data_IF_171436561130
#
_entry.id   IF_171436561130
#
_cell.length_a   1.000
_cell.length_b   1.000
_cell.length_c   1.000
_cell.angle_alpha   90.00
_cell.angle_beta   90.00
_cell.angle_gamma   90.00
#
_symmetry.space_group_name_H-M   'P 1'
#
loop_
_entity.id
_entity.type
_entity.pdbx_description
1 polymer ?
#
# COMPACT_ATOMS: atom_id res chain seq x y z
N UNK A 1 17.19 10.06 -26.46
CA UNK A 1 17.21 9.45 -24.85
C UNK A 1 18.32 8.19 -24.77
N UNK A 2 19.69 8.95 -24.35
CA UNK A 2 20.49 7.79 -24.77
C UNK A 2 20.99 6.81 -23.69
N UNK A 3 20.31 6.42 -23.17
CA UNK A 3 20.66 4.74 -22.22
C UNK A 3 21.18 5.21 -21.16
N UNK A 4 22.32 6.62 -21.16
CA UNK A 4 23.16 6.44 -20.50
C UNK A 4 22.76 6.87 -18.92
N UNK A 5 24.00 6.62 -18.10
CA UNK A 5 23.59 6.46 -16.55
C UNK A 5 24.98 7.92 -16.18
N UNK A 6 25.08 8.44 -15.90
CA UNK A 6 26.05 9.68 -15.25
C UNK A 6 25.90 10.09 -13.79
N UNK A 7 26.93 10.03 -12.88
CA UNK A 7 27.20 10.77 -11.77
C UNK A 7 27.74 11.50 -11.97
N UNK A 8 27.14 12.48 -10.59
CA UNK A 8 27.34 14.09 -10.22
C UNK A 8 27.46 14.38 -8.76
N UNK A 9 28.76 14.81 -8.45
CA UNK A 9 28.86 15.72 -7.54
C UNK A 9 28.25 16.78 -7.04
N UNK A 10 27.50 16.80 -6.10
CA UNK A 10 26.69 18.15 -5.74
C UNK A 10 27.73 19.06 -5.25
N UNK A 11 28.67 18.57 -4.82
CA UNK A 11 29.83 19.22 -4.02
C UNK A 11 30.39 20.31 -5.12
N UNK A 12 30.52 19.79 -6.58
CA UNK A 12 31.10 21.17 -7.68
C UNK A 12 30.14 21.80 -8.03
N UNK A 13 30.53 23.06 -8.13
CA UNK A 13 29.62 24.02 -8.68
C UNK A 13 29.33 23.70 -10.50
N UNK A 14 30.16 23.39 -10.96
CA UNK A 14 30.19 23.00 -12.54
C UNK A 14 29.05 21.70 -12.59
N UNK A 15 28.50 21.56 -13.83
CA UNK A 15 27.33 20.64 -13.98
C UNK A 15 28.27 19.51 -14.99
N UNK A 16 28.85 18.89 -14.57
CA UNK A 16 29.72 18.19 -15.31
C UNK A 16 29.86 16.84 -14.30
N UNK A 17 29.23 15.90 -15.30
CA UNK A 17 29.19 14.82 -14.54
C UNK A 17 30.74 14.11 -14.35
N UNK A 18 31.00 13.41 -13.18
CA UNK A 18 32.36 12.73 -12.39
C UNK A 18 32.48 11.34 -13.67
N UNK A 19 31.74 10.69 -13.63
CA UNK A 19 31.58 9.23 -14.60
C UNK A 19 30.20 9.70 -15.03
N UNK A 20 30.67 8.90 -16.44
CA UNK A 20 29.10 8.46 -17.63
C UNK A 20 29.53 7.35 -18.03
N UNK A 21 28.45 6.51 -17.92
CA UNK A 21 28.19 5.13 -19.10
C UNK A 21 27.40 5.43 -20.08
N UNK A 22 27.98 5.79 -20.98
CA UNK A 22 26.77 6.10 -22.74
C UNK A 22 26.60 4.79 -22.70
N UNK A 23 26.72 3.70 -22.67
CA UNK A 23 26.48 2.03 -23.19
C UNK A 23 25.48 1.34 -22.49
N UNK A 24 25.10 2.38 -20.96
CA UNK A 24 24.50 1.71 -19.58
C UNK A 24 23.08 0.61 -20.02
N UNK A 25 22.69 0.76 -21.60
CA UNK A 25 21.67 0.00 -21.86
C UNK A 25 22.37 -0.09 -23.60
N UNK A 26 21.53 -0.61 -23.96
CA UNK A 26 22.28 -1.34 -25.62
C UNK A 26 21.28 -0.75 -26.44
N UNK A 27 20.02 -0.37 -26.39
CA UNK A 27 19.02 -0.33 -27.28
C UNK A 27 18.73 1.19 -27.61
N UNK A 28 19.71 2.09 -27.07
CA UNK A 28 19.52 3.54 -27.20
C UNK A 28 18.04 3.41 -26.59
N UNK A 29 16.94 3.43 -25.93
CA UNK A 29 15.98 3.51 -24.71
C UNK A 29 16.70 4.26 -23.52
N UNK A 30 15.12 4.99 -22.83
CA UNK A 30 16.03 5.36 -21.91
C UNK A 30 16.25 4.22 -20.82
N UNK A 31 16.84 4.39 -19.47
CA UNK A 31 16.97 4.06 -18.44
C UNK A 31 15.16 4.26 -18.03
N UNK A 32 14.92 3.40 -17.15
CA UNK A 32 13.32 3.48 -17.00
C UNK A 32 13.20 3.85 -15.15
N UNK A 33 13.94 3.29 -14.56
CA UNK A 33 14.24 3.49 -13.30
C UNK A 33 15.54 2.95 -12.72
N UNK A 34 16.04 3.85 -11.81
CA UNK A 34 17.27 3.66 -10.83
C UNK A 34 17.24 3.60 -9.52
N UNK A 35 17.72 2.38 -8.41
CA UNK A 35 17.71 2.57 -7.24
C UNK A 35 19.31 2.05 -6.86
N UNK A 36 19.47 3.01 -5.64
CA UNK A 36 20.76 2.84 -4.91
C UNK A 36 20.54 2.24 -3.75
N UNK A 37 21.37 1.24 -3.29
CA UNK A 37 21.57 0.35 -1.58
C UNK A 37 22.06 1.71 -0.98
N UNK A 38 21.61 1.33 0.32
CA UNK A 38 22.39 2.28 1.51
C UNK A 38 23.65 1.92 1.61
N UNK A 39 24.44 0.90 0.83
CA UNK A 39 25.70 1.23 1.24
C UNK A 39 26.20 2.19 0.30
N UNK A 40 25.48 3.09 -0.56
CA UNK A 40 26.29 3.63 -1.42
C UNK A 40 27.01 3.06 -2.23
N UNK A 41 27.47 1.58 -2.21
CA UNK A 41 28.34 1.02 -3.80
C UNK A 41 27.30 0.53 -4.97
N UNK A 42 26.68 0.02 -4.29
CA UNK A 42 25.12 -0.79 -5.21
C UNK A 42 24.33 0.00 -5.93
N UNK A 43 24.38 0.22 -7.37
CA UNK A 43 23.58 0.76 -8.15
C UNK A 43 22.72 -0.45 -8.81
N UNK A 44 21.18 -0.07 -9.11
CA UNK A 44 20.35 -1.20 -9.66
C UNK A 44 19.84 -0.46 -11.28
N UNK A 45 19.79 -0.64 -12.08
CA UNK A 45 19.48 0.11 -13.15
C UNK A 45 18.62 -1.06 -14.26
N UNK A 46 17.24 -0.31 -14.92
CA UNK A 46 16.32 -1.11 -15.57
C UNK A 46 16.00 -0.40 -16.66
N UNK A 47 16.14 -1.02 -17.56
CA UNK A 47 16.49 -0.30 -18.85
C UNK A 47 15.61 -0.50 -20.08
N UNK A 48 15.11 -0.37 -21.33
CA UNK A 48 14.78 -0.23 -21.92
C UNK A 48 15.02 -0.90 -22.85
N UNK A 49 16.24 -1.75 -22.81
CA UNK A 49 16.72 -3.32 -23.29
C UNK A 49 15.83 -4.41 -22.47
N UNK A 50 15.18 -4.22 -21.76
CA UNK A 50 14.18 -5.48 -20.84
C UNK A 50 16.11 -5.99 -19.92
N UNK A 51 16.84 -5.67 -19.45
CA UNK A 51 17.49 -5.70 -18.70
C UNK A 51 17.72 -5.43 -17.38
N UNK A 52 17.81 -5.85 -16.07
CA UNK A 52 18.27 -5.29 -14.89
C UNK A 52 19.05 -5.58 -14.68
N UNK A 53 20.56 -4.52 -14.47
CA UNK A 53 21.70 -4.25 -14.45
C UNK A 53 22.06 -4.16 -13.07
N UNK A 54 23.35 -4.61 -12.62
CA UNK A 54 23.49 -4.04 -11.33
C UNK A 54 25.29 -3.73 -11.02
N UNK A 55 25.26 -2.78 -10.67
CA UNK A 55 26.71 -1.77 -11.14
C UNK A 55 27.25 -1.29 -9.75
N UNK A 56 28.66 -1.55 -9.55
CA UNK A 56 29.65 -1.40 -8.78
C UNK A 56 30.18 0.18 -8.73
N UNK A 57 29.43 1.40 -8.14
CA UNK A 57 29.51 3.12 -8.04
C UNK A 57 30.95 3.00 -7.84
N UNK A 58 31.68 2.22 -6.91
CA UNK A 58 33.66 2.20 -6.99
C UNK A 58 34.30 1.87 -8.42
N UNK A 59 33.45 1.46 -9.04
CA UNK A 59 34.01 0.39 -10.38
C UNK A 59 33.20 1.11 -11.57
N UNK A 60 32.53 2.07 -11.89
CA UNK A 60 31.29 2.26 -12.65
C UNK A 60 31.87 2.90 -13.77
N UNK A 61 32.51 1.67 -15.02
CA UNK A 61 32.68 1.18 -16.00
C UNK A 61 31.89 0.12 -16.57
N UNK A 62 31.53 -0.52 -15.97
CA UNK A 62 30.64 -2.42 -16.37
C UNK A 62 29.99 -2.24 -15.37
N UNK A 63 28.65 -2.76 -16.08
CA UNK A 63 27.96 -3.42 -14.72
C UNK A 63 28.14 -4.61 -14.57
N UNK A 64 28.34 -5.26 -13.01
CA UNK A 64 28.99 -6.34 -12.21
C UNK A 64 27.87 -7.62 -12.97
N UNK A 65 26.88 -7.40 -12.90
CA UNK A 65 25.92 -8.39 -13.26
C UNK A 65 24.85 -7.63 -14.09
N UNK A 66 24.29 -8.49 -15.35
CA UNK A 66 22.91 -8.00 -15.79
C UNK A 66 22.02 -9.25 -16.14
N UNK A 67 21.24 -9.00 -16.03
CA UNK A 67 19.81 -10.27 -16.16
C UNK A 67 18.76 -9.70 -17.45
N UNK A 68 18.46 -10.71 -18.06
CA UNK A 68 17.67 -10.50 -18.82
C UNK A 68 16.39 -10.78 -18.25
N UNK A 69 15.08 -9.49 -18.19
CA UNK A 69 13.59 -9.46 -17.29
C UNK A 69 12.61 -8.98 -18.54
N UNK A 70 12.17 -9.82 -19.06
CA UNK A 70 11.38 -8.75 -20.18
C UNK A 70 10.34 -7.75 -19.57
N UNK A 71 10.01 -6.71 -20.19
CA UNK A 71 9.04 -6.00 -19.74
C UNK A 71 8.17 -5.07 -21.02
N UNK A 72 6.94 -5.19 -20.51
CA UNK A 72 6.26 -4.16 -21.84
C UNK A 72 6.25 -2.87 -21.24
N UNK A 73 6.33 -2.69 -19.96
CA UNK A 73 6.02 -1.32 -19.47
C UNK A 73 7.28 -0.42 -19.04
N UNK A 74 7.07 1.03 -19.87
CA UNK A 74 7.91 1.92 -19.65
C UNK A 74 8.05 2.64 -18.28
N UNK A 75 7.23 2.44 -17.56
CA UNK A 75 6.81 3.18 -16.02
C UNK A 75 7.26 1.48 -14.90
N UNK A 76 7.71 1.24 -15.81
CA UNK A 76 8.16 -0.16 -14.73
C UNK A 76 9.48 0.10 -13.65
N UNK A 77 9.44 0.27 -11.67
CA UNK A 77 10.55 0.58 -11.31
C UNK A 77 10.68 -0.49 -10.81
N UNK A 78 12.16 0.02 -9.90
CA UNK A 78 13.22 -0.84 -9.23
C UNK A 78 12.95 -0.68 -7.84
N UNK A 79 12.89 -1.42 -6.73
CA UNK A 79 13.00 -1.49 -5.34
C UNK A 79 13.96 -2.07 -4.61
N UNK A 80 14.54 -1.46 -4.04
CA UNK A 80 15.37 -2.20 -2.61
C UNK A 80 14.28 -2.64 -1.40
N UNK A 81 14.56 -3.87 -1.07
CA UNK A 81 14.09 -3.97 1.03
C UNK A 81 14.61 -2.98 1.13
N UNK A 82 13.85 -2.91 2.70
CA UNK A 82 14.49 -1.89 3.82
C UNK A 82 15.96 -2.75 4.35
N UNK A 83 16.10 -3.88 4.32
CA UNK A 83 17.54 -4.44 4.63
C UNK A 83 18.09 -4.26 3.41
N UNK A 84 18.11 -4.08 2.44
CA UNK A 84 19.11 -3.92 1.32
C UNK A 84 19.27 -5.19 0.93
N UNK A 85 18.76 -6.31 1.13
CA UNK A 85 19.63 -7.38 0.54
C UNK A 85 18.55 -8.35 -0.80
N UNK A 86 17.72 -7.49 -0.92
CA UNK A 86 17.02 -7.92 -2.14
C UNK A 86 16.40 -6.64 -2.47
N UNK A 87 16.59 -7.17 -4.03
CA UNK A 87 15.94 -6.21 -5.42
C UNK A 87 14.40 -6.87 -5.36
N UNK A 88 13.40 -6.15 -5.47
CA UNK A 88 11.73 -5.89 -5.99
C UNK A 88 12.10 -5.30 -7.46
N UNK A 89 11.23 -6.04 -8.62
CA UNK A 89 11.11 -5.41 -9.82
C UNK A 89 9.70 -6.44 -10.59
N UNK A 90 8.98 -5.72 -11.18
CA UNK A 90 7.64 -6.08 -12.04
C UNK A 90 8.73 -6.58 -13.32
N UNK A 91 7.86 -7.71 -13.34
CA UNK A 91 7.69 -8.11 -14.87
C UNK A 91 6.36 -8.03 -15.37
N UNK A 92 6.81 -8.25 -16.91
CA UNK A 92 5.31 -8.53 -18.24
C UNK A 92 5.64 -8.81 -19.21
N UNK A 93 5.34 -9.71 -19.76
CA UNK A 93 5.30 -10.96 -21.11
C UNK A 93 4.90 -9.31 -21.80
N UNK A 94 6.19 -9.74 -23.12
CA UNK A 94 5.44 -8.99 -24.53
C UNK A 94 4.29 -9.15 -24.99
N UNK A 95 3.03 -8.90 -25.20
CA UNK A 95 1.53 -9.05 -25.51
C UNK A 95 1.20 -10.72 -25.56
N UNK A 96 0.32 -10.65 -24.91
CA UNK A 96 -1.04 -11.79 -25.63
C UNK A 96 -0.57 -12.97 -24.31
N UNK A 97 0.29 -13.18 -23.54
CA UNK A 97 -0.04 -13.97 -22.23
C UNK A 97 0.14 -12.56 -21.02
N UNK A 98 -0.59 -12.84 -20.11
CA UNK A 98 -1.50 -11.90 -19.19
C UNK A 98 -0.50 -12.18 -17.77
N UNK A 99 0.63 -13.15 -17.84
CA UNK A 99 1.20 -13.68 -16.39
C UNK A 99 2.31 -12.56 -16.41
N UNK A 100 2.20 -11.49 -15.22
CA UNK A 100 3.00 -10.99 -14.38
C UNK A 100 3.66 -11.68 -13.65
N UNK A 101 4.33 -11.04 -13.10
CA UNK A 101 5.28 -11.21 -12.00
C UNK A 101 6.26 -10.46 -11.61
N UNK A 102 6.00 -10.34 -9.97
CA UNK A 102 6.66 -9.59 -8.65
C UNK A 102 7.42 -10.58 -8.48
N UNK A 103 9.23 -10.00 -9.01
CA UNK A 103 10.40 -10.76 -8.97
C UNK A 103 10.95 -10.48 -7.81
N UNK A 104 11.53 -11.02 -6.94
CA UNK A 104 12.59 -10.97 -5.92
C UNK A 104 14.17 -11.28 -5.76
N UNK A 105 14.85 -10.86 -6.18
CA UNK A 105 16.23 -11.15 -6.00
C UNK A 105 17.03 -10.96 -4.99
N UNK A 106 17.79 -11.35 -5.06
CA UNK A 106 19.33 -11.43 -4.22
C UNK A 106 20.26 -9.63 -4.68
N UNK A 107 20.89 -9.23 -4.09
CA UNK A 107 21.64 -8.13 -4.45
C UNK A 107 23.21 -8.67 -4.86
N UNK A 108 23.40 -9.58 -4.20
CA UNK A 108 24.84 -10.45 -4.39
C UNK A 108 25.17 -10.87 -5.59
N UNK A 109 24.14 -11.86 -5.71
CA UNK A 109 23.97 -12.70 -7.05
C UNK A 109 22.66 -12.22 -8.21
N UNK A 110 22.03 -11.66 -7.98
CA UNK A 110 21.32 -11.66 -8.72
C UNK A 110 19.81 -13.16 -9.00
N UNK A 111 20.32 -13.98 -7.82
CA UNK A 111 19.40 -14.77 -7.91
C UNK A 111 18.50 -14.88 -7.64
N UNK A 112 17.14 -15.32 -8.03
CA UNK A 112 15.53 -15.38 -8.13
C UNK A 112 15.83 -15.60 -6.75
N UNK A 113 14.95 -15.08 -5.75
CA UNK A 113 14.67 -15.21 -4.28
C UNK A 113 13.03 -15.73 -4.38
N UNK A 114 12.16 -15.35 -4.60
CA UNK A 114 10.27 -15.52 -5.00
C UNK A 114 10.09 -14.96 -6.10
N UNK A 115 9.16 -15.32 -6.27
CA UNK A 115 8.10 -14.70 -7.89
C UNK A 115 6.97 -14.69 -6.94
N UNK A 116 5.79 -13.83 -7.57
CA UNK A 116 4.66 -13.77 -7.34
C UNK A 116 3.97 -13.58 -8.36
N UNK A 117 3.11 -14.38 -8.43
CA UNK A 117 2.41 -13.94 -9.85
C UNK A 117 1.01 -12.99 -9.64
N UNK A 118 0.89 -12.35 -10.10
CA UNK A 118 -0.19 -11.19 -10.57
C UNK A 118 -1.51 -11.81 -11.93
N UNK A 119 -2.35 -12.05 -11.54
CA UNK A 119 -3.45 -12.67 -12.44
C UNK A 119 -4.09 -12.01 -13.23
N UNK A 120 -4.29 -11.92 -14.43
CA UNK A 120 -4.67 -10.53 -15.25
C UNK A 120 -4.33 -9.23 -15.08
N UNK A 121 -3.56 -8.47 -14.25
CA UNK A 121 -2.86 -7.39 -13.75
C UNK A 121 -1.10 -7.77 -13.79
N UNK A 122 -0.59 -6.33 -14.46
CA UNK A 122 0.74 -6.16 -14.48
C UNK A 122 1.34 -5.36 -13.14
N UNK A 123 1.93 -5.92 -12.47
CA UNK A 123 3.05 -5.32 -11.69
C UNK A 123 3.55 -4.42 -12.40
N UNK A 124 3.60 -2.69 -12.27
CA UNK A 124 4.43 -1.65 -12.84
C UNK A 124 5.47 -1.41 -11.30
N UNK A 125 4.82 -0.25 -10.33
CA UNK A 125 5.62 0.07 -9.82
C UNK A 125 5.50 -0.55 -8.33
N UNK A 126 6.58 -1.49 -8.30
CA UNK A 126 7.18 -1.27 -6.71
C UNK A 126 7.78 -0.89 -5.99
N UNK A 127 7.37 -0.27 -4.58
CA UNK A 127 7.96 0.78 -3.49
C UNK A 127 7.27 -0.19 -2.18
N UNK A 128 8.79 0.42 -1.84
CA UNK A 128 8.74 -0.76 -0.36
C UNK A 128 9.04 0.21 0.71
N UNK A 129 8.64 0.87 1.69
CA UNK A 129 8.36 1.61 2.65
C UNK A 129 9.36 0.93 4.07
N UNK A 130 10.69 1.69 3.96
CA UNK A 130 11.90 0.95 5.37
C UNK A 130 10.76 1.09 6.45
N UNK A 131 10.60 2.02 6.90
CA UNK A 131 9.90 2.21 8.10
C UNK A 131 8.78 1.42 8.17
N UNK A 132 7.83 1.09 7.80
CA UNK A 132 6.59 0.42 7.53
C UNK A 132 6.96 -1.08 7.22
N UNK A 133 8.20 -1.46 6.58
CA UNK A 133 8.48 -2.95 6.16
C UNK A 133 6.72 -3.11 5.10
N UNK A 134 6.54 -2.05 4.40
CA UNK A 134 4.87 -2.67 3.24
C UNK A 134 5.70 -2.24 2.21
N UNK A 135 5.40 -2.96 1.42
CA UNK A 135 5.62 -2.97 -0.22
C UNK A 135 4.57 -2.75 -0.92
N UNK A 136 4.34 -1.23 -1.34
CA UNK A 136 3.27 -1.36 -2.56
C UNK A 136 3.44 -1.23 -3.66
N UNK A 137 2.85 -1.97 -4.73
CA UNK A 137 2.98 -1.98 -6.07
C UNK A 137 1.69 -1.56 -7.03
N UNK A 138 2.03 -0.51 -7.69
CA UNK A 138 1.18 -0.09 -8.36
C UNK A 138 0.75 -1.10 -9.57
N UNK A 139 -0.28 -1.20 -9.70
CA UNK A 139 -0.56 -2.50 -10.94
C UNK A 139 -1.27 -1.33 -11.89
N UNK A 140 -1.26 -2.42 -13.29
CA UNK A 140 -1.93 -1.77 -14.69
C UNK A 140 -3.56 -1.47 -14.72
N UNK A 141 -4.38 -1.91 -13.40
CA UNK A 141 -5.36 -1.49 -13.44
C UNK A 141 -5.79 -0.34 -12.48
N UNK A 142 -5.30 0.08 -12.22
CA UNK A 142 -4.72 1.56 -11.45
C UNK A 142 -5.22 1.24 -9.82
N UNK A 143 -5.35 0.13 -9.76
CA UNK A 143 -4.98 -0.83 -8.15
C UNK A 143 -3.58 -0.67 -7.38
N UNK A 144 -3.72 -0.52 -6.11
CA UNK A 144 -2.78 -0.55 -5.44
C UNK A 144 -2.69 -1.80 -5.10
N UNK A 145 -1.73 -2.68 -5.26
CA UNK A 145 -1.64 -4.29 -3.94
C UNK A 145 -0.54 -3.95 -3.16
N UNK A 146 -0.76 -4.10 -1.71
CA UNK A 146 -0.10 -4.08 -0.76
C UNK A 146 0.02 -5.15 -0.20
N UNK A 147 1.79 -5.69 -0.01
CA UNK A 147 2.20 -6.86 0.90
C UNK A 147 2.77 -6.12 1.70
N UNK A 148 2.52 -7.28 3.04
CA UNK A 148 3.52 -6.97 4.27
C UNK A 148 3.37 -8.18 5.44
N UNK A 149 4.38 -8.33 5.93
CA UNK A 149 4.70 -8.97 7.04
C UNK A 149 3.94 -9.50 8.71
N UNK A 150 2.76 -9.60 8.69
CA UNK A 150 1.92 -9.34 10.20
C UNK A 150 3.15 -9.61 11.36
N UNK A 151 4.04 -10.16 11.04
CA UNK A 151 5.34 -9.89 12.39
C UNK A 151 6.32 -9.01 12.25
N UNK A 152 6.28 -8.67 10.92
CA UNK A 152 7.84 -7.12 10.87
C UNK A 152 7.22 -5.75 10.53
N UNK A 153 5.92 -6.44 9.77
CA UNK A 153 5.44 -4.84 9.38
C UNK A 153 4.95 -3.93 10.66
N UNK A 154 4.76 -2.61 10.47
CA UNK A 154 4.28 -1.93 11.45
C UNK A 154 3.49 -0.89 10.89
N UNK A 155 2.30 -0.92 11.75
CA UNK A 155 1.61 0.36 11.24
C UNK A 155 0.78 0.88 9.68
N UNK A 156 0.68 1.95 9.29
CA UNK A 156 -0.01 1.55 8.06
C UNK A 156 -0.92 0.73 7.74
N UNK A 157 -1.68 -0.18 6.88
CA UNK A 157 -2.69 -1.34 6.65
C UNK A 157 -2.94 -1.71 8.21
N UNK A 158 -2.11 -1.96 9.08
CA UNK A 158 -2.88 -2.68 9.99
C UNK A 158 -3.46 -1.81 10.87
N UNK A 159 -3.44 -0.76 10.90
CA UNK A 159 -4.56 0.17 11.67
C UNK A 159 -5.49 0.79 10.78
N UNK A 160 -6.04 -0.04 9.78
CA UNK A 160 -6.84 -0.10 9.00
C UNK A 160 -7.52 -1.76 9.48
N UNK A 161 -6.73 -2.25 9.13
CA UNK A 161 -7.43 -4.09 8.97
C UNK A 161 -8.07 -4.25 10.80
N UNK A 162 -7.46 -3.02 11.97
CA UNK A 162 -7.83 -3.47 13.20
C UNK A 162 -9.40 -2.45 13.35
N UNK A 163 -9.28 -1.92 12.09
CA UNK A 163 -10.64 -1.13 12.39
C UNK A 163 -12.09 -2.09 11.42
N UNK A 164 -12.11 -2.93 12.07
CA UNK A 164 -13.89 -3.35 11.40
C UNK A 164 -14.70 -2.22 11.59
N UNK A 165 -14.93 -1.78 10.94
CA UNK A 165 -16.11 -0.98 10.96
C UNK A 165 -17.43 -1.65 11.43
N UNK A 166 -17.87 -1.99 12.33
CA UNK A 166 -18.94 -2.81 12.60
C UNK A 166 -19.92 -1.70 12.11
N UNK A 167 -20.36 -2.14 11.15
CA UNK A 167 -21.71 -2.14 10.47
C UNK A 167 -22.64 -1.59 11.67
N UNK A 168 -22.91 -0.78 12.07
CA UNK A 168 -23.78 -0.48 12.94
C UNK A 168 -25.16 -1.43 12.79
N UNK A 169 -25.83 -2.24 13.16
CA UNK A 169 -26.64 -2.89 13.01
C UNK A 169 -27.73 -1.90 13.25
N UNK A 170 -28.47 -1.39 12.47
CA UNK A 170 -29.29 -0.31 13.04
C UNK A 170 -30.16 -1.00 13.80
N UNK A 171 -30.74 0.04 14.99
CA UNK A 171 -30.71 -0.82 16.22
C UNK A 171 -32.53 -0.69 15.72
N UNK A 172 -33.37 -0.37 14.70
CA UNK A 172 -34.50 -0.67 14.13
C UNK A 172 -34.27 -2.21 13.95
N UNK A 173 -33.40 -3.19 12.73
CA UNK A 173 -33.26 -4.44 12.75
C UNK A 173 -33.60 -4.88 14.30
N UNK A 174 -32.53 -4.39 15.31
CA UNK A 174 -32.56 -5.80 16.49
C UNK A 174 -33.89 -5.39 17.18
N UNK A 175 -34.90 -4.56 17.26
CA UNK A 175 -36.35 -4.55 17.49
C UNK A 175 -36.87 -5.69 16.31
N UNK A 176 -36.79 -5.87 15.65
CA UNK A 176 -37.62 -7.37 15.09
C UNK A 176 -37.15 -8.27 15.07
N UNK A 177 -36.18 -8.98 16.23
CA UNK A 177 -35.29 -10.17 16.64
C UNK A 177 -36.17 -10.13 17.68
N UNK A 178 -36.97 -10.82 17.54
CA UNK A 178 -37.68 -11.80 18.97
C UNK A 178 -38.25 -11.31 19.78
N UNK A 179 -39.68 -11.31 19.87
CA UNK A 179 -41.02 -11.46 20.57
C UNK A 179 -40.66 -13.13 21.00
N UNK A 180 -39.98 -13.78 22.21
CA UNK A 180 -40.21 -14.66 22.53
C UNK A 180 -41.62 -14.99 23.37
N UNK A 181 -42.26 -15.79 22.73
CA UNK A 181 -43.81 -15.96 23.31
C UNK A 181 -43.93 -17.21 24.04
N UNK A 182 -44.17 -17.38 25.24
CA UNK A 182 -44.15 -18.09 26.68
C UNK A 182 -45.39 -18.82 25.68
N UNK A 183 -45.15 -20.55 26.02
CA UNK A 183 -46.08 -21.46 25.22
C UNK A 183 -47.47 -21.51 26.07
N UNK A 184 -47.76 -20.79 26.92
CA UNK A 184 -48.70 -21.11 27.61
C UNK A 184 -49.63 -19.55 27.91
N UNK A 185 -49.10 -18.39 27.13
CA UNK A 185 -50.01 -17.43 27.22
C UNK A 185 -51.34 -17.66 26.40
N UNK A 186 -52.28 -16.95 27.35
CA UNK A 186 -53.75 -17.22 26.43
C UNK A 186 -53.41 -16.22 25.68
N UNK A 187 -54.19 -16.73 24.73
CA UNK A 187 -54.42 -16.28 23.16
C UNK A 187 -55.35 -15.00 23.08
N UNK A 188 -55.91 -14.93 24.05
CA UNK A 188 -57.06 -13.18 24.11
C UNK A 188 -56.90 -12.24 23.79
N UNK A 189 -55.13 -11.84 23.06
CA UNK A 189 -54.21 -10.51 23.41
C UNK A 189 -53.20 -10.98 22.16
N UNK A 190 -53.78 -11.97 20.99
CA UNK A 190 -53.26 -12.12 19.33
C UNK A 190 -54.09 -10.75 18.47
N UNK A 191 -53.75 -9.92 19.26
CA UNK A 191 -53.71 -8.66 17.59
C UNK A 191 -52.35 -8.24 17.18
N UNK A 192 -52.46 -8.87 15.92
CA UNK A 192 -50.99 -8.53 15.13
C UNK A 192 -50.90 -7.02 15.01
N UNK A 193 -50.63 -5.97 16.40
CA UNK A 193 -50.06 -5.28 16.05
C UNK A 193 -49.02 -4.90 15.11
N UNK A 194 -49.59 -4.57 13.67
CA UNK A 194 -48.50 -3.89 12.82
C UNK A 194 -48.07 -2.96 12.81
N UNK A 195 -46.78 -3.19 13.72
CA UNK A 195 -46.03 -2.46 14.06
C UNK A 195 -45.19 -1.41 13.04
N UNK A 196 -45.39 -0.24 12.77
CA UNK A 196 -45.16 0.62 12.03
C UNK A 196 -43.41 0.97 12.40
N UNK A 197 -42.68 0.01 11.77
CA UNK A 197 -41.26 0.57 12.25
C UNK A 197 -41.14 1.53 11.44
N UNK A 198 -41.68 2.15 11.09
CA UNK A 198 -40.98 3.63 10.99
C UNK A 198 -41.16 4.31 12.14
N UNK A 199 -42.60 4.43 12.97
CA UNK A 199 -42.88 4.90 13.94
C UNK A 199 -41.89 4.70 15.57
N UNK A 200 -41.66 3.28 15.26
CA UNK A 200 -40.60 2.72 16.42
C UNK A 200 -39.09 3.49 16.32
N UNK A 201 -39.06 3.35 14.49
CA UNK A 201 -37.50 4.28 14.45
C UNK A 201 -37.58 5.21 14.47
N UNK A 202 -38.30 6.07 14.49
CA UNK A 202 -38.58 7.71 15.31
C UNK A 202 -38.49 7.82 16.33
N UNK A 203 -38.83 7.68 17.50
CA UNK A 203 -39.14 7.28 18.80
C UNK A 203 -37.62 6.73 19.12
N UNK A 204 -36.98 5.75 18.38
CA UNK A 204 -36.02 5.50 19.28
C UNK A 204 -34.94 6.43 18.76
N UNK A 205 -34.71 7.28 17.66
CA UNK A 205 -34.02 8.28 17.24
C UNK A 205 -34.47 9.37 17.90
N UNK A 206 -35.27 9.46 19.18
CA UNK A 206 -35.56 10.31 20.53
C UNK A 206 -35.13 10.42 21.23
N UNK A 207 -34.87 9.17 21.43
CA UNK A 207 -34.04 8.62 22.96
C UNK A 207 -33.04 9.24 23.40
N UNK A 208 -32.67 9.95 24.00
CA UNK A 208 -31.26 10.78 24.30
C UNK A 208 -30.44 9.51 24.97
N UNK A 209 -31.06 8.56 25.45
CA UNK A 209 -30.10 6.92 25.94
C UNK A 209 -29.53 5.94 24.69
N UNK A 210 -30.41 5.73 23.90
CA UNK A 210 -30.54 5.07 22.72
C UNK A 210 -29.60 6.10 21.56
N UNK A 211 -29.83 7.20 21.80
CA UNK A 211 -29.01 7.81 20.55
C UNK A 211 -27.55 8.48 20.87
N UNK A 212 -27.31 7.82 22.21
CA UNK A 212 -26.39 8.81 22.98
C UNK A 212 -25.66 9.96 22.34
N UNK A 213 -27.37 10.96 22.38
CA UNK A 213 -27.14 12.39 22.04
C UNK A 213 -26.11 12.91 22.92
N UNK A 214 -24.97 13.69 22.69
CA UNK A 214 -23.92 14.57 23.37
C UNK A 214 -24.98 15.50 24.42
N UNK A 215 -25.04 15.25 25.97
CA UNK A 215 -25.13 16.57 26.58
C UNK A 215 -25.40 18.08 26.21
N UNK A 216 -26.97 18.63 26.50
CA UNK A 216 -26.66 20.02 25.22
C UNK A 216 -25.24 20.75 26.61
N UNK A 217 -24.59 21.76 25.80
CA UNK A 217 -23.75 22.86 26.39
C UNK A 217 -25.09 23.66 27.52
N UNK A 218 -24.21 23.39 28.89
CA UNK A 218 -25.43 24.16 29.93
C UNK A 218 -24.39 25.26 30.07
N UNK A 219 -26.02 26.35 30.15
CA UNK A 219 -26.07 27.41 30.05
C UNK A 219 -26.66 28.22 31.29
N UNK A 220 -25.73 28.59 32.00
CA UNK A 220 -25.85 28.90 33.04
C UNK A 220 -24.34 29.41 34.20
N UNK A 221 -23.94 30.13 34.83
CA UNK A 221 -22.70 30.40 36.12
C UNK A 221 -23.19 29.26 36.51
N UNK A 222 -22.13 28.31 36.69
CA UNK A 222 -21.61 26.88 36.98
C UNK A 222 -21.26 25.54 36.42
N UNK A 223 -19.99 25.34 36.76
CA UNK A 223 -19.88 24.04 36.21
C UNK A 223 -20.17 22.96 35.14
N UNK A 224 -20.11 23.46 34.01
CA UNK A 224 -20.24 21.78 33.67
C UNK A 224 -18.27 21.80 32.24
N UNK A 225 -17.59 22.84 32.57
CA UNK A 225 -16.85 22.56 31.59
C UNK A 225 -15.10 22.15 32.35
N UNK A 226 -15.07 20.80 31.26
CA UNK A 226 -13.80 20.30 31.85
C UNK A 226 -12.78 21.29 31.16
N UNK A 227 -12.21 22.26 31.88
CA UNK A 227 -11.03 23.28 31.62
C UNK A 227 -9.52 22.71 31.64
N UNK A 228 -9.53 22.26 30.23
CA UNK A 228 -7.99 21.86 29.91
C UNK A 228 -7.03 23.49 29.59
N UNK A 229 -6.83 23.93 30.81
CA UNK A 229 -6.02 24.72 30.65
C UNK A 229 -4.57 24.28 30.84
N UNK A 230 -3.92 24.24 30.00
CA UNK A 230 -2.40 23.79 29.94
C UNK A 230 -1.75 25.50 30.36
N UNK A 231 -1.03 25.43 31.73
CA UNK A 231 -0.29 26.92 31.85
C UNK A 231 1.24 26.51 31.77
N UNK A 232 1.67 27.24 31.09
CA UNK A 232 3.54 27.82 31.05
C UNK A 232 4.23 26.40 30.83
#
# INVERSE_FOLDING_TARGET
MDGCISIWDSRKSTPIPVETVASAHQNGGPAYSMAISRNDYTLVSRGFDDTLKLWDLRKFKVAVQSLDLPNSFDTTRVAFSPDYKLIVTGTSERRGKENSFLNFYNVDDLSLCKSIAFENTSAIIPVWHPKLNQLFVGCSDGNIKVFFDPKRSMKGILMCMTKIHETKTDAGELLLQEQVFNPYSRQDGMEMMNVNVRKLQIKARRDPFLTRKPEPPVYGPGQGGRLTTAMS
#
